data_IF_320211566855
#
_entry.id   IF_320211566855
#
_cell.length_a   1.000
_cell.length_b   1.000
_cell.length_c   1.000
_cell.angle_alpha   90.00
_cell.angle_beta   90.00
_cell.angle_gamma   90.00
#
_symmetry.space_group_name_H-M   'P 1'
#
loop_
_entity.id
_entity.type
_entity.pdbx_description
1 polymer ?
#
# COMPACT_ATOMS: atom_id res chain seq x y z
N UNK A 1 7.58 1.35 0.48
CA UNK A 1 8.43 0.31 -0.09
C UNK A 1 8.80 -0.21 1.52
N UNK A 2 9.78 -1.38 1.61
CA UNK A 2 9.89 -1.58 2.92
C UNK A 2 11.45 -1.54 2.80
N UNK A 3 12.01 -0.10 3.54
CA UNK A 3 13.55 0.07 3.54
C UNK A 3 14.32 -0.66 4.65
N UNK A 4 13.40 -1.28 5.84
CA UNK A 4 14.21 -2.55 6.68
C UNK A 4 15.46 -2.74 5.93
N UNK A 5 15.46 -3.22 4.89
CA UNK A 5 16.66 -3.67 4.23
C UNK A 5 18.08 -3.30 4.54
N UNK A 6 17.97 -1.96 4.09
CA UNK A 6 18.90 -0.60 4.20
C UNK A 6 19.67 -0.71 5.18
N UNK A 7 18.63 -0.86 6.92
CA UNK A 7 19.56 -1.40 8.27
C UNK A 7 19.60 -1.99 8.57
N UNK A 8 19.99 -3.32 7.57
CA UNK A 8 20.07 -5.14 8.32
C UNK A 8 18.65 -5.22 8.59
N UNK A 9 17.60 -5.22 8.66
CA UNK A 9 16.85 -5.28 9.49
C UNK A 9 15.61 -5.85 8.71
N UNK A 10 14.79 -6.79 9.47
CA UNK A 10 13.41 -7.17 8.74
C UNK A 10 12.32 -6.10 8.64
N UNK A 11 11.27 -6.54 7.81
CA UNK A 11 10.42 -5.39 7.54
C UNK A 11 9.69 -5.75 9.07
N UNK A 12 9.09 -4.05 9.37
CA UNK A 12 8.62 -4.10 10.39
C UNK A 12 6.75 -4.58 10.44
N UNK A 13 6.42 -4.22 11.76
CA UNK A 13 4.83 -3.59 11.50
C UNK A 13 3.43 -4.44 10.70
N UNK A 14 4.29 -5.99 10.80
CA UNK A 14 3.59 -7.23 9.66
C UNK A 14 3.89 -7.10 8.12
N UNK A 15 4.69 -6.30 7.84
CA UNK A 15 5.38 -5.99 6.56
C UNK A 15 5.09 -7.40 5.44
N UNK A 16 5.82 -8.30 6.64
CA UNK A 16 5.89 -10.10 5.37
C UNK A 16 5.10 -10.35 5.34
N UNK A 17 3.85 -10.43 6.44
CA UNK A 17 2.68 -10.86 6.70
C UNK A 17 1.26 -10.29 5.78
N UNK A 18 1.49 -8.87 6.06
CA UNK A 18 0.19 -8.17 5.25
C UNK A 18 0.91 -7.94 3.68
N UNK A 19 1.74 -7.11 3.55
CA UNK A 19 2.09 -7.22 2.15
C UNK A 19 1.69 -8.23 1.14
N UNK A 20 2.27 -9.48 1.42
CA UNK A 20 1.90 -10.52 0.10
C UNK A 20 0.59 -10.87 0.40
N UNK A 21 -0.44 -10.36 1.23
CA UNK A 21 -2.02 -10.61 1.53
C UNK A 21 -2.42 -9.54 0.60
N UNK A 22 -2.38 -8.32 0.65
CA UNK A 22 -2.79 -7.16 -0.34
C UNK A 22 -2.18 -7.06 -1.71
N UNK A 23 -0.94 -7.38 -2.19
CA UNK A 23 -0.59 -7.91 -3.61
C UNK A 23 -0.58 -9.16 -3.89
N UNK A 24 0.83 -9.46 -4.57
CA UNK A 24 1.54 -10.92 -4.86
C UNK A 24 2.65 -10.97 -3.67
N UNK A 25 3.35 -12.41 -3.78
CA UNK A 25 4.10 -12.82 -3.19
C UNK A 25 5.95 -12.00 -3.82
N UNK A 26 5.40 -12.42 -5.60
CA UNK A 26 6.30 -11.42 -6.20
C UNK A 26 6.67 -9.96 -5.94
N UNK A 27 5.94 -9.56 -5.87
CA UNK A 27 5.77 -7.84 -5.49
C UNK A 27 6.03 -7.46 -4.42
N UNK A 28 5.61 -8.66 -2.94
CA UNK A 28 6.33 -8.13 -2.10
C UNK A 28 7.73 -8.27 -1.55
N UNK A 29 7.64 -9.45 -2.19
CA UNK A 29 9.59 -9.80 -2.51
C UNK A 29 9.98 -8.62 -2.75
N UNK A 30 9.98 -8.42 -4.19
CA UNK A 30 10.78 -7.30 -4.85
C UNK A 30 10.95 -5.87 -3.89
N UNK A 31 9.65 -5.49 -2.65
CA UNK A 31 9.28 -4.46 -2.64
C UNK A 31 10.56 -4.42 -0.99
N UNK A 32 10.35 -5.75 -0.71
CA UNK A 32 11.49 -5.96 1.01
C UNK A 32 12.49 -5.86 0.06
N UNK A 33 13.42 -7.15 -0.66
CA UNK A 33 14.83 -7.38 -0.99
C UNK A 33 15.40 -6.20 -1.29
N UNK A 34 14.82 -4.65 -2.61
CA UNK A 34 14.98 -3.76 -2.98
C UNK A 34 15.14 -2.27 -1.97
N UNK A 35 14.26 -2.33 -1.61
CA UNK A 35 13.96 -1.30 -0.92
C UNK A 35 13.22 -0.20 -1.84
N UNK A 36 13.12 -0.11 -2.65
CA UNK A 36 12.70 0.90 -4.02
C UNK A 36 10.87 0.79 -3.58
N UNK A 37 11.18 2.01 -3.82
CA UNK A 37 9.71 2.83 -4.16
C UNK A 37 8.27 2.75 -4.74
N UNK A 38 7.02 2.43 -4.19
CA UNK A 38 6.57 1.95 -5.29
C UNK A 38 5.36 3.45 -5.21
N UNK A 39 5.24 3.78 -6.22
CA UNK A 39 4.45 4.99 -6.52
C UNK A 39 2.49 4.33 -6.39
N UNK A 40 1.88 5.73 -6.53
CA UNK A 40 0.59 5.44 -6.35
C UNK A 40 -0.16 4.60 -7.35
N UNK A 41 0.14 4.71 -8.47
CA UNK A 41 -0.31 4.00 -9.54
C UNK A 41 -0.10 2.34 -9.62
N UNK A 42 0.78 1.91 -9.37
CA UNK A 42 1.51 1.04 -9.29
C UNK A 42 0.76 0.25 -8.02
N UNK A 43 0.52 1.13 -7.06
CA UNK A 43 0.15 0.41 -5.63
C UNK A 43 -1.36 0.18 -5.96
N UNK A 44 -2.03 0.60 -6.44
CA UNK A 44 -3.21 0.45 -7.10
C UNK A 44 -3.63 -0.30 -7.52
N UNK A 45 -2.81 -1.07 -9.33
CA UNK A 45 -2.50 -1.93 -10.35
C UNK A 45 -2.57 -3.06 -9.16
N UNK A 46 -1.64 -2.78 -7.86
CA UNK A 46 -1.06 -3.99 -7.48
C UNK A 46 -2.18 -4.98 -6.46
N UNK A 47 -3.05 -4.07 -6.09
CA UNK A 47 -4.47 -3.92 -5.36
C UNK A 47 -4.05 -3.34 -3.58
N UNK A 48 -2.95 -2.82 -3.75
CA UNK A 48 -2.37 -2.38 -1.96
C UNK A 48 -3.11 -1.45 -1.64
N UNK A 49 -4.62 -0.59 -3.06
CA UNK A 49 -5.32 0.65 -2.37
C UNK A 49 -5.93 0.46 -3.41
N UNK A 50 -6.89 1.00 -2.85
CA UNK A 50 -8.64 0.39 -3.84
C UNK A 50 -8.66 1.68 -5.04
N UNK A 51 -8.37 3.04 -4.59
CA UNK A 51 -8.07 4.09 -5.91
C UNK A 51 -7.49 4.89 -5.86
N UNK A 52 -6.38 5.96 -6.64
CA UNK A 52 -5.70 7.05 -6.73
C UNK A 52 -6.83 8.25 -6.77
N UNK A 53 -6.34 9.36 -6.68
CA UNK A 53 -7.54 10.71 -6.53
C UNK A 53 -6.29 11.69 -6.21
N UNK A 54 -6.90 12.59 -6.76
CA UNK A 54 -5.91 14.24 -6.87
C UNK A 54 -5.55 14.70 -5.42
N UNK A 55 -4.43 14.73 -4.79
CA UNK A 55 -4.09 15.44 -3.23
C UNK A 55 -4.85 15.76 -2.54
N UNK A 56 -5.04 17.19 -3.75
CA UNK A 56 -6.55 18.45 -3.06
C UNK A 56 -7.96 17.74 -2.68
N UNK A 57 -7.58 16.42 -3.08
CA UNK A 57 -9.44 15.76 -2.99
C UNK A 57 -9.17 14.38 -2.18
N UNK A 58 -8.10 13.78 -1.45
CA UNK A 58 -7.85 13.02 -0.53
C UNK A 58 -9.09 12.41 0.76
N UNK A 59 -9.11 14.00 1.11
CA UNK A 59 -10.16 13.85 2.29
C UNK A 59 -11.42 13.58 1.54
N UNK A 60 -11.69 14.67 1.14
CA UNK A 60 -13.35 14.63 0.07
C UNK A 60 -13.93 13.21 0.03
N UNK A 61 -12.49 12.14 -1.23
CA UNK A 61 -13.12 11.42 -1.57
C UNK A 61 -13.38 10.11 -0.67
N UNK A 62 -12.05 10.60 0.13
CA UNK A 62 -12.15 9.20 1.41
C UNK A 62 -13.38 9.00 2.37
N UNK A 63 -13.98 10.51 2.80
CA UNK A 63 -15.08 10.69 3.15
C UNK A 63 -16.09 10.07 3.09
N UNK A 64 -16.50 10.72 1.47
CA UNK A 64 -17.04 9.95 0.84
C UNK A 64 -17.60 8.57 0.70
N UNK A 65 -16.40 8.09 0.88
CA UNK A 65 -16.07 6.66 0.73
C UNK A 65 -17.18 6.06 2.01
N UNK A 66 -16.42 6.62 2.76
CA UNK A 66 -17.23 6.35 4.44
C UNK A 66 -18.15 6.76 4.94
N UNK A 67 -19.23 7.65 4.58
CA UNK A 67 -20.44 7.64 4.66
C UNK A 67 -21.36 6.87 3.79
N UNK A 68 -21.39 6.01 2.47
CA UNK A 68 -21.68 5.50 1.86
C UNK A 68 -21.33 3.78 2.51
N UNK A 69 -20.41 3.88 3.20
CA UNK A 69 -20.11 2.36 3.84
C UNK A 69 -20.92 2.94 5.51
N UNK A 70 -20.95 3.74 5.90
CA UNK A 70 -21.99 4.10 6.92
C UNK A 70 -23.45 3.91 6.93
N UNK A 71 -24.18 4.33 6.00
CA UNK A 71 -25.19 4.32 5.11
C UNK A 71 -26.20 3.04 5.05
N UNK A 72 -25.43 1.68 5.30
CA UNK A 72 -26.24 0.37 4.88
C UNK A 72 -25.85 0.37 6.41
#
# INVERSE_FOLDING_TARGET
GQPEINLGVMPGFGGTQRLPRFTSKAKAMDLCLTARMMDAQEAERAGLVSRVVPLAKLIEEAMAVAEKIAGY
#
